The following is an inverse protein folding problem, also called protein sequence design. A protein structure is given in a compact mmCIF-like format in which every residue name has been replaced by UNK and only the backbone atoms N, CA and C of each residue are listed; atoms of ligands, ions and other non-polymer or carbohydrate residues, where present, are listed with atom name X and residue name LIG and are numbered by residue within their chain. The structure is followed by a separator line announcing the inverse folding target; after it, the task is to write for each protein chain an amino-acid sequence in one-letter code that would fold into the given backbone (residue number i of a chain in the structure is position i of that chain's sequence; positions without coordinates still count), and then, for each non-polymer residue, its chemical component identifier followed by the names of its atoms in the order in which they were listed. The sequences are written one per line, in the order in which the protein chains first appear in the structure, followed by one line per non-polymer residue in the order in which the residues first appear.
data_IF_326889973507
#
_entry.id   IF_326889973507
#
_cell.length_a   1.000
_cell.length_b   1.000
_cell.length_c   1.000
_cell.angle_alpha   90.00
_cell.angle_beta   90.00
_cell.angle_gamma   90.00
#
_symmetry.space_group_name_H-M   'P 1'
#
loop_
_entity.id
_entity.type
_entity.pdbx_description
1 polymer ?
#
# COMPACT_ATOMS: atom_id res chain seq x y z
N UNK A 1 34.54 23.36 -1.62
CA UNK A 1 32.94 23.54 -1.91
C UNK A 1 32.92 23.69 -3.43
N UNK A 2 33.96 24.07 -4.44
CA UNK A 2 33.83 24.60 -5.60
C UNK A 2 34.44 23.00 -6.62
N UNK A 3 34.84 22.31 -6.14
CA UNK A 3 35.00 20.81 -6.28
C UNK A 3 34.11 19.92 -6.08
N UNK A 4 33.24 19.37 -5.44
CA UNK A 4 32.09 19.27 -5.52
C UNK A 4 30.86 19.36 -6.15
N UNK A 5 30.35 18.98 -7.05
CA UNK A 5 29.36 19.50 -8.44
C UNK A 5 28.22 19.97 -7.30
N UNK A 6 28.12 21.26 -6.76
CA UNK A 6 26.97 21.36 -6.32
C UNK A 6 25.39 21.72 -6.70
N UNK A 7 25.13 22.25 -8.11
CA UNK A 7 24.73 22.63 -8.98
C UNK A 7 23.05 22.18 -8.11
N UNK A 8 23.02 21.14 -8.15
CA UNK A 8 21.58 20.29 -7.55
C UNK A 8 20.67 20.88 -6.19
N UNK A 9 21.91 21.90 -5.75
CA UNK A 9 21.11 22.33 -4.43
C UNK A 9 20.66 23.76 -4.73
N UNK A 10 20.69 24.16 -6.10
CA UNK A 10 20.14 24.98 -6.60
C UNK A 10 18.57 25.23 -7.39
N UNK A 11 18.22 23.81 -8.07
CA UNK A 11 16.98 23.65 -8.65
C UNK A 11 15.88 23.61 -7.91
N UNK A 12 15.19 23.98 -9.27
CA UNK A 12 13.59 24.49 -8.52
C UNK A 12 13.22 23.68 -8.40
N UNK A 13 11.77 24.10 -7.39
CA UNK A 13 10.92 23.07 -6.87
C UNK A 13 9.83 22.42 -8.44
N UNK A 14 9.62 23.34 -9.45
CA UNK A 14 9.01 22.88 -10.31
C UNK A 14 9.49 21.74 -11.40
N UNK A 15 11.52 21.64 -11.21
CA UNK A 15 11.86 20.82 -11.65
C UNK A 15 11.55 19.39 -11.07
N UNK A 16 11.46 19.41 -9.71
CA UNK A 16 11.54 18.38 -8.74
C UNK A 16 10.42 17.52 -9.08
N UNK A 17 9.59 18.11 -9.31
CA UNK A 17 8.02 17.54 -9.49
C UNK A 17 8.25 16.35 -11.07
N UNK A 18 9.15 16.46 -11.77
CA UNK A 18 9.31 15.67 -12.87
C UNK A 18 10.21 14.89 -12.87
N UNK A 19 11.35 14.34 -11.53
CA UNK A 19 12.39 13.44 -12.25
C UNK A 19 11.85 12.29 -11.42
N UNK A 20 12.73 11.67 -11.63
CA UNK A 20 12.75 10.29 -10.70
C UNK A 20 14.44 10.74 -9.53
N UNK A 21 14.58 11.37 -9.81
CA UNK A 21 15.91 12.18 -8.99
C UNK A 21 16.31 12.50 -7.82
N UNK A 22 15.29 12.91 -6.71
CA UNK A 22 14.87 13.48 -6.17
C UNK A 22 15.92 12.62 -4.48
N UNK A 23 15.30 11.09 -4.72
CA UNK A 23 16.24 10.31 -4.08
C UNK A 23 17.73 10.63 -4.22
N UNK A 24 18.05 10.13 -5.24
CA UNK A 24 19.81 10.51 -5.63
C UNK A 24 20.09 11.94 -5.20
N UNK A 25 19.15 12.48 -5.43
CA UNK A 25 19.94 14.30 -5.02
C UNK A 25 19.68 14.33 -3.13
N UNK A 26 19.09 13.49 -2.25
CA UNK A 26 18.55 13.12 -1.11
C UNK A 26 20.02 12.41 -0.87
N UNK A 27 20.35 11.67 -0.96
CA UNK A 27 21.76 11.04 -0.99
C UNK A 27 22.98 11.23 -1.00
N UNK A 28 22.90 12.52 -2.08
CA UNK A 28 23.90 13.35 -2.80
C UNK A 28 24.36 14.62 -1.91
N UNK A 29 22.84 15.24 -1.23
CA UNK A 29 22.59 15.97 -0.26
C UNK A 29 22.87 15.13 1.64
N UNK A 30 23.12 14.26 1.76
CA UNK A 30 23.47 13.77 2.71
C UNK A 30 25.08 13.71 2.95
N UNK A 31 25.97 12.91 1.90
CA UNK A 31 26.88 12.66 1.39
C UNK A 31 27.61 14.52 1.42
N UNK A 32 27.24 15.03 0.78
CA UNK A 32 27.98 16.22 1.07
C UNK A 32 27.55 17.05 2.25
N UNK A 33 26.62 17.20 2.81
CA UNK A 33 26.27 17.86 4.58
C UNK A 33 27.63 17.43 5.16
N UNK A 34 27.57 15.93 5.40
CA UNK A 34 27.97 15.51 6.14
C UNK A 34 29.79 15.47 5.69
N UNK A 35 30.12 15.44 4.37
CA UNK A 35 31.66 15.78 4.45
C UNK A 35 31.75 17.32 5.00
N UNK A 36 31.05 18.42 4.17
CA UNK A 36 30.83 20.07 4.79
C UNK A 36 31.21 19.99 6.30
N UNK A 37 30.52 19.37 6.71
CA UNK A 37 30.31 19.77 8.70
C UNK A 37 31.76 18.68 9.17
N UNK A 38 31.64 17.65 9.06
CA UNK A 38 32.70 16.88 9.79
C UNK A 38 34.10 16.90 8.94
N UNK A 39 34.61 17.54 7.90
CA UNK A 39 35.78 17.87 7.65
C UNK A 39 36.06 19.62 7.21
N UNK A 40 35.12 20.29 6.27
CA UNK A 40 35.61 21.21 5.62
C UNK A 40 35.17 22.56 6.98
N UNK A 41 34.41 22.08 7.37
CA UNK A 41 33.61 23.48 8.48
C UNK A 41 34.63 23.15 9.90
N UNK A 42 35.01 22.10 10.26
CA UNK A 42 35.95 21.35 11.41
C UNK A 42 37.30 22.00 11.18
N UNK A 43 37.42 22.03 9.97
CA UNK A 43 38.92 22.48 9.87
C UNK A 43 39.64 23.80 9.73
N UNK A 44 38.37 24.49 9.40
CA UNK A 44 38.17 25.80 9.22
C UNK A 44 38.04 26.33 10.38
N UNK A 45 37.56 26.21 11.68
CA UNK A 45 36.66 26.82 12.69
C UNK A 45 37.90 26.64 13.27
N UNK A 46 38.98 25.41 13.41
CA UNK A 46 40.14 25.17 14.23
C UNK A 46 41.54 25.94 13.79
N UNK A 47 41.29 26.51 12.49
CA UNK A 47 42.10 27.15 11.26
C UNK A 47 41.88 28.93 11.71
N UNK A 48 40.73 29.13 11.87
CA UNK A 48 40.36 30.37 12.48
C UNK A 48 40.71 30.86 13.52
N UNK A 49 40.29 29.71 14.44
CA UNK A 49 40.78 29.99 16.30
C UNK A 49 42.25 30.29 16.03
N UNK A 50 43.19 29.41 15.65
CA UNK A 50 44.70 29.31 15.49
C UNK A 50 45.42 30.50 14.85
N UNK A 51 44.66 31.15 13.92
CA UNK A 51 45.38 32.58 13.38
C UNK A 51 44.88 33.10 14.53
N UNK A 52 43.21 34.05 14.79
CA UNK A 52 42.84 34.49 15.28
C UNK A 52 42.71 34.89 16.87
N UNK A 53 43.22 33.46 17.95
CA UNK A 53 43.30 33.78 19.32
C UNK A 53 43.77 35.09 19.77
N UNK A 54 45.36 35.39 19.40
CA UNK A 54 45.58 36.67 20.03
C UNK A 54 44.62 37.95 19.66
N UNK A 55 43.97 38.44 18.41
CA UNK A 55 43.04 39.41 17.95
C UNK A 55 42.04 39.60 19.09
N UNK A 56 41.25 38.54 19.85
CA UNK A 56 40.11 38.79 20.75
C UNK A 56 39.61 37.46 20.75
N UNK A 57 38.91 37.50 21.88
CA UNK A 57 38.02 36.18 22.20
C UNK A 57 37.00 35.73 20.89
N UNK A 58 36.57 37.06 20.49
CA UNK A 58 34.98 36.85 19.48
C UNK A 58 35.24 37.36 18.00
N UNK A 59 36.58 37.39 17.75
CA UNK A 59 36.73 38.17 16.52
C UNK A 59 37.08 36.39 16.15
N UNK A 60 37.67 35.35 15.93
CA UNK A 60 37.90 34.03 15.19
C UNK A 60 36.42 33.57 15.04
N UNK A 61 35.37 33.68 15.91
CA UNK A 61 34.14 33.05 15.67
C UNK A 61 33.22 33.87 14.31
N UNK A 62 33.60 35.33 14.59
CA UNK A 62 32.88 35.91 13.81
C UNK A 62 33.36 35.92 12.21
N UNK A 63 35.03 35.80 11.96
CA UNK A 63 35.58 35.32 11.02
C UNK A 63 35.13 34.18 10.59
N UNK A 64 35.25 32.74 11.46
CA UNK A 64 34.59 31.36 10.89
C UNK A 64 33.01 31.47 10.33
N UNK A 65 32.04 31.96 11.18
CA UNK A 65 30.60 32.94 10.81
C UNK A 65 30.52 32.73 9.02
N UNK A 66 31.57 34.02 8.97
CA UNK A 66 31.54 34.33 7.33
C UNK A 66 31.85 34.01 6.68
N UNK A 67 33.38 33.05 6.94
CA UNK A 67 33.30 31.77 6.04
C UNK A 67 32.20 30.80 5.85
N UNK A 68 31.49 30.02 6.92
CA UNK A 68 30.70 29.11 6.73
C UNK A 68 29.55 29.88 5.51
N UNK A 69 29.01 31.10 6.50
CA UNK A 69 28.25 31.50 4.94
C UNK A 69 28.32 31.58 3.64
N UNK A 70 30.32 32.43 3.53
CA UNK A 70 30.51 32.75 2.15
C UNK A 70 30.97 31.04 1.32
N UNK A 71 30.97 30.08 2.48
CA UNK A 71 31.22 28.43 1.43
C UNK A 71 29.68 28.12 1.30
N UNK A 72 28.37 28.29 1.75
CA UNK A 72 27.20 28.05 1.30
C UNK A 72 27.00 26.93 1.76
N UNK A 73 26.89 26.83 3.34
CA UNK A 73 26.40 26.21 4.38
C UNK A 73 24.35 26.56 4.01
N UNK A 74 24.23 27.81 3.36
CA UNK A 74 23.06 27.92 3.14
C UNK A 74 22.27 27.58 2.22
N UNK A 75 22.96 26.86 1.54
CA UNK A 75 22.50 26.36 0.26
C UNK A 75 21.74 24.81 0.77
N UNK A 76 23.07 24.28 1.37
CA UNK A 76 22.27 22.87 1.97
C UNK A 76 20.95 23.34 2.82
N UNK A 77 20.90 24.41 3.70
CA UNK A 77 19.56 24.52 4.38
C UNK A 77 18.55 24.76 3.55
N UNK A 78 19.01 25.51 2.33
CA UNK A 78 17.90 25.94 1.55
C UNK A 78 17.13 24.55 0.54
N UNK A 79 17.74 23.96 0.72
CA UNK A 79 17.71 22.45 -0.16
C UNK A 79 16.35 22.16 0.90
N UNK A 80 16.80 21.33 2.16
CA UNK A 80 16.02 21.01 3.11
C UNK A 80 15.05 21.45 3.03
N UNK A 81 15.25 22.57 3.00
CA UNK A 81 13.68 23.72 3.17
C UNK A 81 13.12 23.36 1.69
N UNK A 82 13.71 23.36 0.62
CA UNK A 82 12.70 23.08 -0.82
C UNK A 82 11.78 22.06 -0.20
N UNK A 83 12.44 20.63 0.07
CA UNK A 83 11.89 19.43 0.20
C UNK A 83 10.40 19.83 1.21
N UNK A 84 10.90 20.76 1.96
CA UNK A 84 9.08 21.13 3.07
C UNK A 84 8.23 21.57 2.28
N UNK A 85 8.48 22.10 1.05
CA UNK A 85 7.41 22.85 0.65
C UNK A 85 6.36 22.34 -0.62
N UNK A 86 6.88 20.77 -0.70
CA UNK A 86 6.26 19.94 -1.58
C UNK A 86 4.95 19.48 -1.14
N UNK A 87 4.13 18.58 -2.26
CA UNK A 87 2.76 18.22 -1.70
C UNK A 87 3.02 17.45 -0.63
N UNK A 88 1.99 17.67 0.04
CA UNK A 88 1.32 16.34 1.18
C UNK A 88 1.30 15.42 0.62
N UNK A 89 2.21 14.02 0.71
CA UNK A 89 1.81 12.62 -0.05
C UNK A 89 3.06 12.22 0.74
N UNK A 90 2.90 10.34 0.64
CA UNK A 90 3.52 9.44 1.77
C UNK A 90 5.37 9.53 0.69
N UNK A 91 5.41 9.89 -0.06
CA UNK A 91 6.39 9.95 -0.38
C UNK A 91 7.51 10.97 0.04
N UNK A 92 6.26 12.61 0.42
CA UNK A 92 7.37 13.39 1.26
C UNK A 92 7.52 12.85 2.27
N UNK A 93 6.72 12.30 2.93
CA UNK A 93 6.90 11.57 4.28
C UNK A 93 8.52 11.28 4.49
N UNK A 94 8.42 10.27 3.77
CA UNK A 94 9.90 9.65 3.51
C UNK A 94 10.95 10.56 3.32
N UNK A 95 11.15 11.26 2.58
CA UNK A 95 11.84 12.35 2.26
C UNK A 95 12.23 13.10 3.41
N UNK A 96 10.92 13.59 4.28
CA UNK A 96 11.34 14.03 5.41
C UNK A 96 11.81 13.58 6.60
N UNK A 97 12.10 12.28 6.36
CA UNK A 97 12.40 11.11 7.41
C UNK A 97 13.41 11.34 7.29
N UNK A 98 14.42 10.78 5.97
CA UNK A 98 15.46 11.16 5.56
C UNK A 98 16.26 12.32 6.01
N UNK A 99 15.93 13.11 6.01
CA UNK A 99 16.52 14.88 6.14
C UNK A 99 16.30 14.94 8.04
N UNK A 100 15.70 14.20 8.31
CA UNK A 100 15.96 14.07 9.85
C UNK A 100 16.65 13.49 10.09
N UNK A 101 17.31 12.18 9.57
CA UNK A 101 17.91 11.56 10.26
C UNK A 101 19.52 12.03 9.39
N UNK A 102 19.54 12.97 8.64
CA UNK A 102 20.86 13.34 8.78
C UNK A 102 21.15 14.23 9.28
N UNK A 103 20.23 15.43 9.81
CA UNK A 103 20.40 16.01 11.07
C UNK A 103 20.60 16.25 11.93
N UNK A 104 19.85 14.97 12.12
CA UNK A 104 20.08 14.11 13.57
C UNK A 104 21.42 13.68 14.11
N UNK A 105 22.10 13.21 12.81
CA UNK A 105 23.05 12.62 13.24
C UNK A 105 24.17 13.59 12.90
N UNK A 106 24.18 14.74 12.28
CA UNK A 106 24.90 16.10 12.70
C UNK A 106 24.43 17.01 13.68
N UNK A 107 23.72 16.92 14.27
CA UNK A 107 23.66 17.76 15.10
C UNK A 107 24.55 17.75 16.42
N UNK A 108 25.09 16.97 16.51
CA UNK A 108 26.55 17.34 17.98
C UNK A 108 27.43 18.16 17.29
N UNK A 109 27.68 17.61 16.01
CA UNK A 109 28.97 18.70 15.02
C UNK A 109 28.06 20.26 14.97
N UNK A 110 26.72 20.08 14.62
CA UNK A 110 26.26 21.70 13.95
C UNK A 110 26.67 21.87 15.71
N UNK A 111 26.32 21.92 16.73
CA UNK A 111 26.76 22.53 18.21
C UNK A 111 27.88 22.75 18.33
N UNK A 112 28.80 22.24 17.99
CA UNK A 112 29.64 22.26 18.20
C UNK A 112 30.56 23.50 17.13
N UNK A 113 30.23 23.39 15.77
CA UNK A 113 30.73 24.47 15.14
C UNK A 113 29.91 25.88 15.20
N UNK A 114 28.71 25.44 15.39
CA UNK A 114 28.26 26.90 14.64
C UNK A 114 27.10 27.11 16.36
N UNK A 115 27.54 26.73 17.56
CA UNK A 115 27.18 27.16 18.72
C UNK A 115 27.46 28.77 19.05
N UNK A 116 28.40 29.28 18.44
CA UNK A 116 28.42 30.62 19.01
C UNK A 116 27.57 31.85 18.73
N UNK A 117 27.72 32.91 19.27
CA UNK A 117 27.12 33.98 18.96
C UNK A 117 27.21 34.53 17.63
N UNK A 118 27.86 34.30 17.15
CA UNK A 118 28.53 34.42 15.47
C UNK A 118 27.79 34.07 14.29
N UNK A 119 27.27 33.26 14.94
CA UNK A 119 26.70 31.93 13.77
C UNK A 119 24.97 31.82 13.83
N UNK A 120 24.31 33.01 14.83
CA UNK A 120 22.85 33.12 15.00
C UNK A 120 22.04 32.59 13.92
N UNK A 121 22.51 33.40 12.98
CA UNK A 121 21.52 33.21 11.46
C UNK A 121 21.37 31.83 11.12
N UNK A 122 23.24 31.02 11.00
CA UNK A 122 22.78 29.38 10.68
C UNK A 122 22.04 28.85 11.73
N UNK A 123 21.76 28.97 12.99
CA UNK A 123 21.62 28.45 14.06
C UNK A 123 19.72 28.54 14.00
N UNK A 124 19.50 29.79 13.73
CA UNK A 124 17.92 30.31 13.28
C UNK A 124 17.43 29.30 12.52
N UNK A 125 17.92 29.29 11.04
CA UNK A 125 17.70 28.49 9.80
C UNK A 125 17.96 27.21 10.34
N UNK A 126 18.53 26.49 10.73
CA UNK A 126 18.96 24.99 10.75
C UNK A 126 17.89 24.93 11.75
N UNK A 127 17.76 25.62 12.78
CA UNK A 127 17.09 25.07 13.65
C UNK A 127 14.88 25.57 13.23
N UNK A 128 14.53 26.33 12.25
CA UNK A 128 13.72 26.30 11.28
C UNK A 128 13.43 25.42 10.38
N UNK A 129 14.60 24.63 9.94
CA UNK A 129 14.58 23.77 8.92
C UNK A 129 13.57 22.05 10.13
N UNK A 130 14.77 22.06 10.85
CA UNK A 130 14.29 20.94 11.91
C UNK A 130 12.78 20.88 12.03
N UNK A 131 12.30 22.08 12.46
CA UNK A 131 11.38 22.46 12.91
C UNK A 131 9.80 22.36 11.74
N UNK A 132 9.99 22.76 10.92
CA UNK A 132 9.51 22.65 9.57
C UNK A 132 9.50 20.74 8.91
N UNK A 133 10.63 19.93 9.08
CA UNK A 133 11.03 18.62 8.64
C UNK A 133 10.12 17.91 9.96
N UNK A 134 10.41 18.07 11.15
CA UNK A 134 9.47 17.12 12.10
C UNK A 134 7.63 17.76 12.20
N UNK A 135 7.13 19.34 11.94
CA UNK A 135 5.82 19.55 11.97
C UNK A 135 5.14 18.48 10.65
N UNK A 136 6.01 18.81 9.20
CA UNK A 136 5.16 18.65 8.22
C UNK A 136 5.46 17.06 8.20
N UNK A 137 6.49 16.19 9.03
CA UNK A 137 6.24 14.47 8.82
C UNK A 137 5.11 13.87 10.10
N UNK A 138 5.02 14.83 11.06
CA UNK A 138 3.78 14.33 11.77
C UNK A 138 2.53 14.75 11.49
N UNK A 139 2.59 15.88 10.55
CA UNK A 139 1.67 15.98 9.51
C UNK A 139 0.88 15.16 8.57
N UNK A 140 1.76 15.39 8.07
CA UNK A 140 1.54 13.66 6.93
C UNK A 140 0.57 12.54 7.88
N UNK A 141 1.88 12.00 8.61
CA UNK A 141 1.61 10.70 9.37
C UNK A 141 0.49 10.75 10.62
N UNK A 142 -0.05 11.71 11.26
CA UNK A 142 -1.07 12.27 11.68
C UNK A 142 -2.77 11.76 10.96
N UNK A 143 -2.13 12.76 9.74
CA UNK A 143 -3.67 13.01 9.19
C UNK A 143 -3.73 11.60 8.16
N UNK A 144 -2.92 10.47 7.99
CA UNK A 144 -2.70 9.52 6.99
C UNK A 144 -4.43 8.81 7.68
N UNK A 145 -4.65 8.30 9.17
CA UNK A 145 -5.94 7.52 9.36
C UNK A 145 -7.16 8.26 8.34
N UNK A 146 -7.28 9.79 8.59
CA UNK A 146 -8.41 10.54 7.85
C UNK A 146 -8.63 10.77 6.84
N UNK A 147 -7.09 10.58 6.01
CA UNK A 147 -6.93 11.19 4.50
C UNK A 147 -7.41 9.54 3.97
N UNK A 148 -7.29 8.47 4.20
CA UNK A 148 -7.67 6.29 4.18
C UNK A 148 -9.06 6.94 4.37
N UNK A 149 -9.72 7.12 5.51
CA UNK A 149 -11.30 7.19 5.50
C UNK A 149 -11.98 7.77 4.68
N UNK A 150 -11.32 8.71 4.29
CA UNK A 150 -12.12 9.71 2.84
C UNK A 150 -12.10 8.90 1.68
N UNK A 151 -11.23 7.90 1.55
CA UNK A 151 -11.51 7.55 0.18
C UNK A 151 -12.75 6.39 0.22
N UNK A 152 -13.05 5.77 1.21
CA UNK A 152 -14.12 5.09 1.55
C UNK A 152 -15.58 5.91 0.65
N UNK A 153 -15.55 7.02 -0.21
CA UNK A 153 -16.82 7.68 -0.75
C UNK A 153 -16.14 6.84 -2.54
N UNK A 154 -14.68 6.48 -2.62
CA UNK A 154 -14.39 5.84 -4.17
C UNK A 154 -15.52 5.09 -4.64
N UNK A 155 -15.42 4.51 -5.37
CA UNK A 155 -16.12 3.31 -6.00
C UNK A 155 -15.35 2.04 -5.93
N UNK A 156 -15.78 1.10 -5.20
CA UNK A 156 -14.99 -0.11 -5.48
C UNK A 156 -14.88 -1.03 -6.71
N UNK A 157 -14.00 -1.69 -6.26
CA UNK A 157 -13.46 -2.56 -7.93
C UNK A 157 -14.92 -3.27 -8.48
N UNK A 158 -15.64 -3.09 -9.58
CA UNK A 158 -16.54 -3.56 -10.47
C UNK A 158 -16.37 -5.21 -10.34
N UNK A 159 -15.20 -5.95 -10.01
CA UNK A 159 -14.77 -7.47 -10.08
C UNK A 159 -14.27 -7.91 -9.02
N UNK A 160 -14.46 -7.33 -8.07
CA UNK A 160 -14.94 -7.86 -6.71
C UNK A 160 -13.07 -7.80 -6.06
N UNK A 161 -11.67 -7.19 -7.40
CA UNK A 161 -10.54 -7.51 -6.91
C UNK A 161 -9.97 -6.84 -5.74
N UNK A 162 -9.14 -7.07 -4.97
CA UNK A 162 -8.10 -6.13 -4.26
C UNK A 162 -8.28 -4.34 -4.52
N UNK A 163 -9.15 -3.38 -3.72
CA UNK A 163 -8.52 -2.53 -3.50
C UNK A 163 -7.13 -1.69 -3.93
N UNK A 164 -6.67 -0.56 -4.67
CA UNK A 164 -5.39 -0.07 -4.74
C UNK A 164 -4.87 0.22 -3.26
N UNK A 165 -5.49 0.70 -2.80
CA UNK A 165 -5.48 1.75 -1.48
C UNK A 165 -4.89 0.63 -0.54
N UNK A 166 -5.75 -0.31 -0.51
CA UNK A 166 -5.58 -1.61 0.96
C UNK A 166 -3.93 -1.75 0.49
N UNK A 167 -3.36 -1.87 -0.54
CA UNK A 167 -2.17 -2.54 -0.79
C UNK A 167 -1.45 -1.15 -0.83
N UNK A 168 -1.22 -0.14 -0.93
CA UNK A 168 -1.14 1.07 -0.84
C UNK A 168 -1.04 1.03 0.91
N UNK A 169 -1.75 1.36 1.15
CA UNK A 169 -1.42 1.59 3.12
C UNK A 169 -0.89 0.83 3.42
N UNK A 170 -1.12 -0.70 3.44
CA UNK A 170 -0.30 -1.79 3.93
C UNK A 170 1.09 -1.94 3.58
N UNK A 171 1.64 -1.79 2.25
CA UNK A 171 2.81 -1.35 1.60
C UNK A 171 3.71 -0.74 2.49
N UNK A 172 3.38 0.78 2.23
CA UNK A 172 3.53 2.37 3.07
C UNK A 172 3.89 2.27 4.37
N UNK A 173 2.85 1.46 5.36
CA UNK A 173 3.13 1.21 7.03
C UNK A 173 3.93 0.21 6.91
N UNK A 174 4.51 -0.85 6.18
CA UNK A 174 5.27 -2.16 6.29
C UNK A 174 6.68 -1.27 6.26
N UNK A 175 6.97 -0.18 5.44
CA UNK A 175 7.92 0.44 4.83
C UNK A 175 8.27 1.39 6.21
N UNK A 176 7.15 2.23 6.68
CA UNK A 176 7.44 3.05 7.80
C UNK A 176 8.04 2.07 9.20
N UNK A 177 7.67 1.42 9.20
CA UNK A 177 7.53 0.53 10.07
C UNK A 177 9.28 -0.88 9.79
N UNK A 178 9.53 -0.53 9.29
CA UNK A 178 11.45 -1.20 8.99
C UNK A 178 12.20 -0.05 9.98
N UNK A 179 13.06 -1.09 10.34
CA UNK A 179 14.04 -0.72 11.57
C UNK A 179 14.30 0.81 11.63
N UNK A 180 15.03 1.21 10.66
CA UNK A 180 15.56 2.34 10.00
C UNK A 180 14.09 3.50 10.29
N UNK A 181 13.57 3.21 9.36
CA UNK A 181 12.23 4.43 9.40
C UNK A 181 11.56 4.46 11.12
N UNK A 182 10.85 3.34 11.57
CA UNK A 182 10.90 2.83 12.81
C UNK A 182 10.82 4.14 13.71
N UNK A 183 12.38 3.80 14.10
CA UNK A 183 13.65 4.41 15.10
C UNK A 183 13.32 6.05 14.78
N UNK A 184 13.38 6.90 13.41
CA UNK A 184 13.52 7.82 12.95
C UNK A 184 12.13 8.75 13.44
N UNK A 185 10.72 8.03 12.86
CA UNK A 185 9.64 8.23 13.17
C UNK A 185 9.24 8.50 14.47
N UNK A 186 9.56 7.45 15.91
CA UNK A 186 9.30 7.39 16.93
C UNK A 186 9.83 8.98 17.54
N UNK A 187 11.33 9.01 16.75
CA UNK A 187 11.94 10.53 17.51
C UNK A 187 11.04 11.64 16.97
N UNK A 188 10.96 11.53 16.01
CA UNK A 188 10.15 12.75 15.32
C UNK A 188 8.70 12.95 15.94
N UNK A 189 7.81 11.93 16.03
CA UNK A 189 7.06 11.82 17.17
C UNK A 189 6.84 12.64 18.28
N UNK A 190 7.99 11.97 19.25
CA UNK A 190 8.74 12.30 20.29
C UNK A 190 8.81 13.66 20.83
N UNK A 191 9.91 14.64 19.88
CA UNK A 191 9.58 15.53 19.56
C UNK A 191 8.55 16.70 19.33
N UNK A 192 7.89 15.97 18.41
CA UNK A 192 6.44 16.92 17.95
C UNK A 192 5.72 16.99 19.49
N UNK A 193 5.48 15.96 20.20
CA UNK A 193 4.99 15.67 21.34
C UNK A 193 5.76 17.11 22.41
N UNK A 194 6.58 16.75 22.70
CA UNK A 194 7.70 18.15 23.48
C UNK A 194 7.35 19.10 23.45
N UNK A 195 7.57 19.44 21.78
CA UNK A 195 6.98 20.78 20.93
C UNK A 195 5.47 21.54 21.21
N UNK A 196 4.92 20.30 21.52
CA UNK A 196 3.22 20.90 21.62
C UNK A 196 2.89 20.71 22.79
N UNK A 197 3.63 20.34 23.87
CA UNK A 197 3.33 20.48 25.24
C UNK A 197 2.28 19.27 25.73
N UNK A 198 2.17 18.38 24.89
CA UNK A 198 1.59 17.14 24.86
C UNK A 198 2.06 16.00 25.99
N UNK A 199 0.46 15.11 26.35
CA UNK A 199 1.55 14.05 27.65
C UNK A 199 2.45 13.21 26.71
N UNK A 200 3.57 12.56 26.86
CA UNK A 200 4.40 11.81 26.33
C UNK A 200 4.03 10.25 26.23
N UNK A 201 3.50 10.28 25.21
CA UNK A 201 2.73 8.91 24.78
C UNK A 201 3.70 7.49 23.90
N UNK A 202 4.70 7.12 24.40
CA UNK A 202 5.17 5.90 23.75
C UNK A 202 4.71 5.50 22.75
N UNK A 203 3.71 5.01 22.57
CA UNK A 203 2.87 4.09 22.27
C UNK A 203 1.90 4.94 20.90
N UNK A 204 2.70 6.36 20.53
CA UNK A 204 2.00 6.91 19.44
C UNK A 204 2.34 6.43 18.12
N UNK A 205 2.84 5.57 17.93
CA UNK A 205 2.99 5.14 16.82
C UNK A 205 2.13 4.16 16.33
N UNK A 206 2.06 3.02 17.28
CA UNK A 206 1.51 2.15 17.28
C UNK A 206 -0.25 2.50 17.21
N UNK A 207 -0.76 3.54 18.07
CA UNK A 207 -1.82 4.03 18.31
C UNK A 207 -2.04 4.35 16.51
N UNK A 208 -1.65 5.31 15.87
CA UNK A 208 -1.87 5.76 14.64
C UNK A 208 -1.58 4.81 13.70
N UNK A 209 -0.78 3.67 13.96
CA UNK A 209 -0.99 2.76 12.56
C UNK A 209 -2.07 2.26 13.09
N UNK A 210 -2.61 1.28 14.61
CA UNK A 210 -3.94 1.13 14.82
C UNK A 210 -4.99 1.89 13.84
N UNK A 211 -5.41 3.02 13.78
CA UNK A 211 -6.12 3.89 13.18
C UNK A 211 -6.39 3.87 11.48
N UNK A 212 -5.08 3.67 11.37
CA UNK A 212 -4.78 3.68 9.83
C UNK A 212 -5.43 2.16 9.47
N UNK A 213 -5.46 1.39 10.53
CA UNK A 213 -5.88 -0.21 9.98
C UNK A 213 -7.44 -0.14 9.78
N UNK A 214 -7.95 0.56 10.51
CA UNK A 214 -9.22 0.40 11.28
C UNK A 214 -10.01 1.89 10.27
N UNK A 215 -9.24 2.74 9.70
CA UNK A 215 -9.77 3.21 8.38
C UNK A 215 -9.84 2.50 7.60
N UNK A 216 -8.82 1.89 7.00
CA UNK A 216 -9.09 0.44 6.23
C UNK A 216 -10.35 -0.33 5.96
N UNK A 217 -10.44 -1.04 7.43
CA UNK A 217 -11.19 -1.70 7.58
C UNK A 217 -12.95 -1.17 6.77
N UNK A 218 -13.19 -0.12 7.54
CA UNK A 218 -14.50 0.44 7.74
C UNK A 218 -14.28 0.81 6.56
N UNK A 219 -13.27 1.30 5.63
CA UNK A 219 -13.87 1.30 4.25
C UNK A 219 -13.96 0.03 3.09
N UNK A 220 -13.53 -0.96 3.17
CA UNK A 220 -13.38 -2.28 3.12
C UNK A 220 -15.33 -2.61 3.41
N UNK A 221 -15.88 -2.76 4.71
CA UNK A 221 -17.05 -2.49 4.69
C UNK A 221 -18.13 -1.84 3.98
N UNK A 222 -17.47 -0.57 4.18
CA UNK A 222 -18.47 0.58 3.57
C UNK A 222 -18.46 0.38 1.94
N UNK A 223 -17.36 -0.25 1.30
CA UNK A 223 -17.59 -0.67 -0.22
C UNK A 223 -17.84 -1.93 -0.54
N UNK A 224 -17.76 -2.89 0.47
CA UNK A 224 -18.52 -4.37 0.32
C UNK A 224 -20.63 -3.88 0.69
N UNK A 225 -20.85 -2.99 0.90
CA UNK A 225 -22.43 -2.61 1.30
C UNK A 225 -22.77 -1.73 0.09
N UNK A 226 -21.69 -1.65 -0.97
CA UNK A 226 -22.35 -0.64 -1.86
C UNK A 226 -22.93 -1.42 -3.46
N UNK A 227 -21.94 -2.74 -3.14
CA UNK A 227 -22.44 -4.08 -4.08
C UNK A 227 -23.85 -4.15 -4.14
N UNK A 228 -24.51 -3.84 -5.17
CA UNK A 228 -25.85 -4.45 -5.64
C UNK A 228 -25.72 -5.88 -5.57
N UNK A 229 -24.92 -6.72 -5.89
CA UNK A 229 -25.07 -8.05 -6.05
C UNK A 229 -24.46 -8.88 -4.26
N UNK A 230 -24.85 -9.17 -3.24
CA UNK A 230 -24.63 -10.03 -2.25
C UNK A 230 -23.61 -10.76 -2.55
N UNK A 231 -23.77 -11.66 -3.40
CA UNK A 231 -22.51 -12.55 -3.89
C UNK A 231 -21.09 -12.02 -4.13
N UNK A 232 -21.54 -10.46 -4.97
CA UNK A 232 -19.95 -10.01 -5.31
C UNK A 232 -19.65 -9.39 -4.03
N UNK A 233 -20.68 -9.13 -3.07
CA UNK A 233 -20.14 -8.68 -1.71
C UNK A 233 -19.50 -9.52 -1.38
N UNK A 234 -19.87 -10.81 -0.90
CA UNK A 234 -18.93 -11.75 -0.40
C UNK A 234 -17.70 -11.72 -0.99
N UNK A 235 -17.58 -12.21 -2.23
CA UNK A 235 -16.49 -12.49 -2.65
C UNK A 235 -15.32 -11.21 -2.79
N UNK A 236 -15.70 -9.95 -2.75
CA UNK A 236 -14.41 -8.91 -2.55
C UNK A 236 -14.42 -9.05 -1.04
N UNK A 237 -15.56 -9.00 -0.11
CA UNK A 237 -14.51 -9.27 1.18
C UNK A 237 -13.28 -10.17 1.70
N UNK A 238 -14.16 -11.56 0.89
CA UNK A 238 -13.17 -12.71 0.61
C UNK A 238 -11.84 -11.98 0.00
N UNK A 239 -11.95 -11.72 -0.58
CA UNK A 239 -10.31 -11.53 -1.33
C UNK A 239 -9.78 -10.27 -0.32
N UNK A 240 -10.43 -9.32 0.18
CA UNK A 240 -9.88 -8.69 0.63
C UNK A 240 -9.52 -8.66 2.12
N UNK A 241 -9.83 -9.44 2.68
CA UNK A 241 -9.46 -10.39 4.20
C UNK A 241 -8.29 -11.54 3.59
N UNK A 242 -8.70 -12.15 2.87
CA UNK A 242 -7.18 -12.86 2.33
C UNK A 242 -5.92 -12.31 1.71
N UNK A 243 -5.92 -11.20 1.18
CA UNK A 243 -4.72 -10.25 1.20
C UNK A 243 -4.35 -9.93 2.54
N UNK A 244 -4.98 -9.02 3.40
CA UNK A 244 -4.49 -8.87 4.74
C UNK A 244 -4.00 -10.09 5.15
N UNK A 245 -4.74 -11.20 5.87
CA UNK A 245 -3.92 -12.37 6.44
C UNK A 245 -3.04 -12.82 5.61
N UNK A 246 -2.71 -13.01 4.12
CA UNK A 246 -1.55 -13.06 3.74
C UNK A 246 -0.55 -12.35 3.46
N UNK A 247 -0.56 -10.97 2.95
CA UNK A 247 0.36 -10.49 3.16
C UNK A 247 1.01 -9.38 4.00
N UNK A 248 0.50 -9.58 5.04
CA UNK A 248 0.96 -9.05 6.58
C UNK A 248 1.23 -10.30 7.54
N UNK A 249 0.86 -11.35 7.29
CA UNK A 249 1.63 -12.16 8.29
C UNK A 249 3.19 -12.39 8.12
N UNK A 250 3.81 -12.15 9.02
CA UNK A 250 5.13 -12.16 8.79
C UNK A 250 5.88 -10.64 8.31
N UNK A 251 5.13 -9.24 8.62
CA UNK A 251 5.67 -8.27 8.30
C UNK A 251 5.36 -7.84 9.08
N UNK A 252 6.10 -6.48 9.33
CA UNK A 252 6.08 -5.47 10.83
C UNK A 252 4.90 -5.03 11.36
N UNK A 253 3.96 -4.85 9.99
CA UNK A 253 2.61 -4.48 10.29
C UNK A 253 2.08 -5.07 11.11
N UNK A 254 1.70 -6.80 10.61
CA UNK A 254 1.03 -7.88 11.00
C UNK A 254 1.62 -8.10 11.97
N UNK A 255 2.87 -7.99 12.87
CA UNK A 255 3.52 -8.24 14.26
C UNK A 255 2.81 -7.52 15.17
N UNK A 256 2.80 -6.51 14.21
CA UNK A 256 2.31 -4.82 15.08
C UNK A 256 0.97 -5.17 15.28
N UNK A 257 0.31 -5.66 14.81
CA UNK A 257 -1.33 -5.44 14.79
C UNK A 257 -1.60 -6.99 15.74
N UNK A 258 -0.57 -8.04 15.58
CA UNK A 258 -0.66 -9.38 15.98
C UNK A 258 -1.55 -10.54 15.89
N UNK A 259 -1.17 -11.42 16.49
CA UNK A 259 -1.34 -12.69 15.77
C UNK A 259 -3.15 -13.00 15.66
N UNK A 260 -4.19 -12.40 16.67
CA UNK A 260 -5.34 -12.84 17.38
C UNK A 260 -5.99 -11.96 16.06
N UNK A 261 -5.36 -10.50 15.72
CA UNK A 261 -6.11 -9.84 14.79
C UNK A 261 -5.90 -10.27 12.76
N UNK A 262 -4.83 -11.48 12.69
CA UNK A 262 -4.75 -12.14 11.80
C UNK A 262 -5.48 -12.68 11.52
N UNK A 263 -5.54 -13.74 12.75
CA UNK A 263 -6.78 -14.68 12.44
C UNK A 263 -7.93 -14.64 12.42
N UNK A 264 -8.06 -13.45 12.62
CA UNK A 264 -9.57 -12.92 12.19
C UNK A 264 -10.01 -12.91 10.97
N UNK A 265 -8.79 -12.45 10.39
CA UNK A 265 -9.41 -11.98 8.99
C UNK A 265 -9.26 -13.63 8.01
N UNK A 266 -8.07 -14.69 9.16
CA UNK A 266 -8.66 -15.94 8.14
C UNK A 266 -9.79 -16.36 8.03
N UNK A 267 -10.25 -16.35 9.35
CA UNK A 267 -11.34 -17.02 9.78
C UNK A 267 -12.89 -16.33 8.79
N UNK A 268 -12.85 -15.02 8.84
CA UNK A 268 -13.46 -13.96 7.67
C UNK A 268 -13.63 -14.59 6.66
N UNK A 269 -12.05 -14.79 5.86
CA UNK A 269 -11.90 -15.50 4.53
C UNK A 269 -12.83 -16.63 4.48
N UNK A 270 -12.97 -17.96 5.48
CA UNK A 270 -13.52 -19.02 5.78
C UNK A 270 -15.06 -19.11 5.09
N UNK A 271 -15.51 -18.03 6.08
CA UNK A 271 -16.95 -17.82 6.40
C UNK A 271 -17.44 -17.12 5.11
N UNK A 272 -17.05 -16.24 3.78
CA UNK A 272 -17.00 -15.41 3.12
C UNK A 272 -17.12 -16.46 1.84
N UNK A 273 -15.95 -17.36 2.07
CA UNK A 273 -15.90 -18.31 1.07
C UNK A 273 -16.85 -19.40 0.36
N UNK A 274 -17.26 -19.85 1.97
CA UNK A 274 -18.58 -20.57 2.38
C UNK A 274 -19.78 -19.98 1.52
N UNK A 275 -20.00 -18.84 2.11
CA UNK A 275 -21.64 -17.52 1.97
C UNK A 275 -21.22 -17.62 0.11
N UNK A 276 -20.35 -17.42 -0.75
CA UNK A 276 -20.13 -17.17 -1.99
C UNK A 276 -20.33 -18.52 -2.43
N UNK A 277 -19.61 -19.39 -2.16
CA UNK A 277 -19.88 -20.82 -2.60
C UNK A 277 -20.88 -21.24 -2.69
N UNK A 278 -22.02 -21.44 -1.38
CA UNK A 278 -23.22 -21.35 -1.31
C UNK A 278 -24.22 -21.09 -2.31
N UNK A 279 -23.98 -19.61 -2.05
CA UNK A 279 -24.89 -18.85 -3.27
C UNK A 279 -25.10 -18.74 -4.27
N UNK A 280 -23.47 -19.24 -5.16
CA UNK A 280 -23.32 -19.20 -6.38
C UNK A 280 -24.02 -20.45 -6.88
N UNK A 281 -23.29 -21.46 -6.18
CA UNK A 281 -22.60 -23.04 -6.31
C UNK A 281 -23.62 -24.18 -5.58
N UNK A 282 -24.02 -23.59 -4.85
CA UNK A 282 -25.25 -24.59 -4.21
C UNK A 282 -26.55 -24.73 -4.57
N UNK A 283 -26.93 -24.11 -5.61
CA UNK A 283 -28.50 -24.53 -6.06
C UNK A 283 -28.22 -24.97 -7.29
N UNK A 284 -27.00 -25.42 -7.77
CA UNK A 284 -26.97 -26.37 -9.10
C UNK A 284 -27.10 -28.19 -8.81
N UNK A 285 -26.45 -28.53 -7.91
CA UNK A 285 -26.49 -30.04 -7.34
C UNK A 285 -28.10 -30.63 -6.84
N UNK A 286 -29.19 -29.93 -6.70
CA UNK A 286 -30.44 -29.81 -6.33
C UNK A 286 -31.37 -29.78 -7.70
N UNK A 287 -30.98 -29.16 -9.00
CA UNK A 287 -30.98 -29.34 -10.29
C UNK A 287 -30.86 -30.96 -11.07
N UNK A 288 -29.99 -31.52 -10.08
CA UNK A 288 -30.02 -32.73 -10.60
C UNK A 288 -30.02 -34.18 -9.79
N UNK A 289 -30.18 -33.80 -8.25
CA UNK A 289 -30.12 -34.87 -7.50
C UNK A 289 -32.03 -35.10 -7.49
N UNK A 290 -31.88 -36.33 -6.66
CA UNK A 290 -33.11 -37.10 -6.62
C UNK A 290 -34.51 -36.67 -5.96
N UNK A 291 -35.18 -36.68 -6.18
CA UNK A 291 -36.81 -36.69 -5.55
C UNK A 291 -37.61 -38.07 -6.21
N UNK A 292 -36.78 -38.73 -6.84
CA UNK A 292 -37.23 -39.80 -7.76
C UNK A 292 -36.55 -40.63 -9.10
N UNK A 293 -36.00 -41.64 -8.73
CA UNK A 293 -35.45 -42.35 -9.36
C UNK A 293 -35.32 -42.28 -10.65
N UNK A 294 -34.15 -42.18 -11.63
CA UNK A 294 -33.98 -42.14 -12.51
C UNK A 294 -34.53 -42.83 -14.01
N UNK A 295 -34.62 -44.08 -13.51
CA UNK A 295 -35.16 -45.47 -13.73
C UNK A 295 -36.30 -45.42 -14.13
N UNK A 296 -37.37 -44.24 -13.20
CA UNK A 296 -38.71 -44.47 -13.10
C UNK A 296 -39.18 -42.79 -13.88
N UNK A 297 -37.98 -41.89 -14.17
CA UNK A 297 -38.34 -40.76 -14.48
C UNK A 297 -38.79 -40.57 -16.17
N UNK A 298 -39.85 -39.79 -16.73
CA UNK A 298 -40.31 -39.71 -17.75
C UNK A 298 -39.00 -39.17 -18.78
N UNK A 299 -38.86 -38.97 -19.96
CA UNK A 299 -38.10 -38.87 -20.87
C UNK A 299 -37.53 -37.05 -21.01
N UNK A 300 -38.51 -37.11 -20.86
CA UNK A 300 -39.37 -35.12 -20.63
C UNK A 300 -38.38 -34.87 -19.32
N UNK A 301 -38.62 -35.47 -18.33
CA UNK A 301 -38.02 -34.98 -16.96
C UNK A 301 -36.46 -34.73 -17.19
N UNK A 302 -36.17 -35.85 -17.35
CA UNK A 302 -34.77 -35.72 -17.66
C UNK A 302 -33.80 -34.60 -18.25
N UNK A 303 -34.18 -34.50 -19.73
CA UNK A 303 -33.89 -33.66 -20.53
C UNK A 303 -33.91 -32.05 -19.41
N UNK A 304 -35.16 -31.97 -19.27
CA UNK A 304 -35.77 -31.29 -18.43
C UNK A 304 -34.89 -30.23 -17.49
N UNK A 305 -34.76 -31.31 -16.77
CA UNK A 305 -33.32 -31.54 -15.77
C UNK A 305 -32.25 -30.83 -16.28
N UNK A 306 -31.44 -31.38 -17.15
CA UNK A 306 -30.57 -31.47 -17.60
C UNK A 306 -30.21 -30.08 -17.93
N UNK A 307 -31.13 -29.49 -19.35
CA UNK A 307 -31.40 -28.16 -19.51
C UNK A 307 -31.11 -27.19 -18.60
N UNK A 308 -32.21 -27.25 -17.27
CA UNK A 308 -32.18 -26.12 -16.35
C UNK A 308 -30.60 -26.26 -15.96
N UNK A 309 -29.86 -27.24 -15.33
CA UNK A 309 -28.38 -27.08 -15.15
C UNK A 309 -27.80 -26.33 -15.73
N UNK A 310 -28.20 -26.84 -17.39
CA UNK A 310 -26.70 -26.11 -18.38
C UNK A 310 -27.09 -24.58 -18.13
N UNK A 311 -28.44 -24.28 -18.48
CA UNK A 311 -28.59 -22.72 -17.70
C UNK A 311 -28.88 -22.01 -16.95
N UNK A 312 -28.39 -22.47 -15.43
CA UNK A 312 -28.40 -22.13 -14.53
C UNK A 312 -26.12 -22.01 -14.32
N UNK A 313 -25.89 -22.83 -15.06
CA UNK A 313 -24.71 -23.29 -14.48
C UNK A 313 -23.93 -22.11 -15.63
N UNK A 314 -24.58 -21.87 -17.13
CA UNK A 314 -24.52 -20.55 -18.27
C UNK A 314 -24.39 -19.13 -17.45
N UNK A 315 -25.58 -19.11 -16.78
CA UNK A 315 -25.58 -17.64 -15.54
C UNK A 315 -24.42 -17.34 -15.13
N UNK A 316 -24.44 -18.23 -14.00
CA UNK A 316 -23.68 -18.36 -12.82
C UNK A 316 -21.85 -17.83 -13.95
N UNK A 317 -21.82 -18.84 -14.59
CA UNK A 317 -20.02 -18.62 -15.71
C UNK A 317 -20.00 -17.67 -15.85
N UNK A 318 -20.64 -16.51 -16.63
CA UNK A 318 -21.36 -15.60 -17.41
C UNK A 318 -21.18 -14.08 -16.62
N UNK A 319 -22.05 -14.69 -15.15
CA UNK A 319 -22.16 -13.11 -14.50
C UNK A 319 -20.32 -13.11 -13.86
N UNK A 320 -20.03 -14.32 -13.75
CA UNK A 320 -18.58 -14.84 -12.55
C UNK A 320 -17.85 -14.71 -13.64
N UNK A 321 -17.85 -14.61 -14.66
CA UNK A 321 -16.33 -14.20 -15.95
C UNK A 321 -16.03 -12.86 -15.78
N UNK A 322 -15.89 -12.17 -15.30
CA UNK A 322 -14.97 -10.87 -14.84
C UNK A 322 -14.38 -10.76 -13.46
N UNK A 323 -14.99 -11.43 -12.90
CA UNK A 323 -14.82 -11.25 -11.24
C UNK A 323 -13.39 -11.83 -11.38
N UNK A 324 -12.63 -11.65 -10.36
CA UNK A 324 -10.68 -12.04 -9.95
C UNK A 324 -10.70 -12.12 -8.43
N UNK A 325 -9.86 -13.01 -8.59
CA UNK A 325 -8.84 -13.62 -7.54
C UNK A 325 -7.88 -13.44 -7.99
N UNK A 326 -6.76 -12.03 -7.03
CA UNK A 326 -5.54 -11.89 -7.76
C UNK A 326 -4.51 -13.13 -6.87
N UNK A 327 -4.99 -13.38 -5.97
CA UNK A 327 -4.19 -14.86 -5.64
C UNK A 327 -4.34 -16.06 -5.80
N UNK A 328 -2.98 -16.29 -6.56
CA UNK A 328 -3.35 -17.92 -7.16
C UNK A 328 -3.88 -18.95 -6.32
N UNK A 329 -3.42 -18.95 -4.64
CA UNK A 329 -3.32 -19.81 -4.35
C UNK A 329 -4.83 -19.57 -3.31
N UNK A 330 -5.71 -19.12 -3.61
CA UNK A 330 -6.92 -18.32 -3.17
C UNK A 330 -7.95 -19.05 -4.13
N UNK A 331 -7.47 -18.40 -5.17
CA UNK A 331 -8.02 -19.01 -6.63
C UNK A 331 -8.35 -20.15 -6.76
N UNK A 332 -7.29 -21.05 -6.53
CA UNK A 332 -7.13 -22.52 -6.68
C UNK A 332 -8.32 -23.14 -5.72
N UNK A 333 -8.09 -22.78 -4.08
CA UNK A 333 -8.47 -23.36 -3.54
C UNK A 333 -10.16 -23.27 -3.52
N UNK A 334 -10.80 -21.91 -4.13
CA UNK A 334 -12.07 -21.47 -4.14
C UNK A 334 -12.39 -22.19 -5.57
N UNK A 335 -12.09 -22.99 -6.66
CA UNK A 335 -12.25 -23.56 -7.81
C UNK A 335 -12.22 -24.91 -7.51
N UNK A 336 -11.61 -25.41 -6.48
CA UNK A 336 -11.60 -26.46 -6.34
C UNK A 336 -12.68 -26.92 -5.52
N UNK A 337 -13.05 -26.01 -4.21
CA UNK A 337 -14.41 -26.07 -3.56
C UNK A 337 -15.47 -26.33 -4.37
N UNK A 338 -15.80 -25.28 -5.34
CA UNK A 338 -16.79 -25.44 -6.48
C UNK A 338 -16.97 -26.27 -7.02
N UNK A 339 -15.59 -27.02 -7.79
CA UNK A 339 -15.06 -28.61 -8.16
C UNK A 339 -16.27 -29.61 -7.31
N UNK A 340 -15.76 -30.05 -6.57
CA UNK A 340 -16.00 -30.73 -5.04
C UNK A 340 -17.46 -30.59 -5.22
N UNK A 341 -18.32 -29.69 -5.48
CA UNK A 341 -19.45 -29.25 -5.19
C UNK A 341 -20.33 -29.76 -6.55
N UNK A 342 -20.00 -29.23 -7.68
CA UNK A 342 -21.02 -29.53 -9.17
C UNK A 342 -20.42 -30.82 -9.49
N UNK A 343 -19.14 -31.42 -9.74
CA UNK A 343 -18.80 -32.15 -10.89
C UNK A 343 -18.72 -33.59 -10.05
N UNK A 344 -19.22 -34.14 -9.21
CA UNK A 344 -19.77 -35.38 -8.52
C UNK A 344 -20.81 -35.76 -8.83
N UNK A 345 -21.54 -34.88 -8.59
CA UNK A 345 -23.47 -34.78 -8.84
C UNK A 345 -23.44 -34.64 -10.23
N UNK A 346 -23.22 -33.89 -11.29
CA UNK A 346 -23.01 -34.06 -12.49
C UNK A 346 -22.85 -35.20 -13.15
N UNK A 347 -21.21 -35.84 -12.62
CA UNK A 347 -20.77 -36.72 -13.31
C UNK A 347 -21.69 -38.44 -12.99
N UNK A 348 -22.43 -38.35 -11.63
CA UNK A 348 -23.28 -39.04 -11.16
C UNK A 348 -24.35 -39.44 -11.83
N UNK A 349 -24.99 -37.69 -12.10
CA UNK A 349 -26.14 -37.74 -13.31
C UNK A 349 -25.95 -38.34 -14.58
N UNK A 350 -24.56 -38.01 -14.82
CA UNK A 350 -24.17 -38.44 -16.10
C UNK A 350 -24.27 -40.02 -16.41
N UNK A 351 -23.07 -40.58 -15.72
CA UNK A 351 -23.67 -42.31 -15.62
C UNK A 351 -24.44 -43.08 -15.92
N UNK A 352 -25.45 -42.42 -15.29
CA UNK A 352 -27.10 -43.20 -15.31
C UNK A 352 -27.83 -42.67 -16.70
N UNK A 353 -28.23 -41.34 -16.87
CA UNK A 353 -28.44 -40.62 -18.37
C UNK A 353 -27.35 -41.25 -19.48
N UNK A 354 -26.49 -41.54 -19.76
CA UNK A 354 -25.25 -41.91 -20.84
C UNK A 354 -26.04 -43.05 -21.71
N UNK A 355 -26.51 -44.60 -20.75
CA UNK A 355 -26.80 -45.97 -21.18
C UNK A 355 -28.27 -45.60 -21.44
N UNK A 356 -29.34 -44.47 -21.16
CA UNK A 356 -30.24 -44.58 -21.13
C UNK A 356 -30.30 -43.45 -23.00
N UNK A 357 -29.63 -42.76 -22.81
CA UNK A 357 -29.44 -41.88 -24.09
C UNK A 357 -29.32 -42.51 -25.17
N UNK A 358 -28.43 -43.34 -25.08
CA UNK A 358 -27.94 -44.22 -26.33
C UNK A 358 -29.05 -45.20 -26.79
N UNK A 359 -29.99 -45.30 -26.17
CA UNK A 359 -31.32 -46.34 -26.42
C UNK A 359 -32.42 -45.41 -27.45
N UNK A 360 -31.78 -43.69 -27.45
CA UNK A 360 -32.65 -42.94 -28.40
C UNK A 360 -32.53 -42.29 -29.28
N UNK A 361 -33.02 -41.26 -30.09
CA UNK A 361 -32.79 -41.33 -31.47
C UNK A 361 -31.61 -40.03 -31.31
N UNK A 362 -31.12 -39.70 -30.46
CA UNK A 362 -30.07 -38.64 -30.92
C UNK A 362 -29.33 -38.35 -29.36
N UNK A 363 -28.39 -38.88 -29.07
CA UNK A 363 -27.65 -38.68 -27.46
C UNK A 363 -26.89 -37.40 -27.34
N UNK A 364 -26.43 -37.14 -28.28
CA UNK A 364 -25.40 -35.96 -28.52
C UNK A 364 -26.12 -34.46 -28.51
N UNK A 365 -27.10 -34.53 -28.67
CA UNK A 365 -28.08 -33.02 -29.47
C UNK A 365 -27.92 -32.10 -27.67
N UNK A 366 -28.30 -33.22 -26.65
CA UNK A 366 -28.79 -32.53 -25.10
C UNK A 366 -27.64 -32.12 -24.09
N UNK A 367 -26.29 -33.20 -24.24
CA UNK A 367 -25.13 -32.98 -23.59
C UNK A 367 -24.22 -32.05 -24.04
N UNK A 368 -24.15 -30.84 -23.20
CA UNK A 368 -23.51 -29.34 -23.61
C UNK A 368 -22.38 -30.03 -22.83
N UNK A 369 -22.24 -29.69 -22.00
CA UNK A 369 -20.71 -30.37 -21.34
C UNK A 369 -20.55 -31.63 -21.16
N UNK A 370 -19.05 -31.98 -21.24
CA UNK A 370 -18.38 -33.43 -20.47
C UNK A 370 -17.71 -32.71 -18.88
N UNK A 371 -17.44 -33.93 -18.75
CA UNK A 371 -17.14 -33.49 -16.97
C UNK A 371 -15.62 -33.23 -16.76
N UNK A 372 -15.23 -33.41 -17.88
CA UNK A 372 -14.09 -32.68 -18.01
C UNK A 372 -13.54 -31.21 -18.56
N UNK A 373 -15.19 -31.11 -19.32
CA UNK A 373 -15.16 -29.27 -19.60
C UNK A 373 -15.56 -28.47 -18.49
N UNK A 374 -16.60 -29.24 -17.29
CA UNK A 374 -16.92 -28.31 -16.41
C UNK A 374 -15.56 -28.09 -15.36
N UNK A 375 -15.01 -29.01 -15.01
CA UNK A 375 -13.46 -29.55 -14.53
C UNK A 375 -12.78 -27.77 -14.99
N UNK A 376 -12.43 -28.04 -16.46
CA UNK A 376 -11.94 -27.21 -16.95
C UNK A 376 -12.07 -25.65 -17.26
N UNK A 377 -13.60 -25.73 -16.92
CA UNK A 377 -14.58 -24.39 -17.06
C UNK A 377 -13.70 -23.50 -15.84
N UNK A 378 -14.43 -24.59 -15.05
CA UNK A 378 -14.32 -23.82 -13.19
C UNK A 378 -13.03 -23.74 -12.93
N UNK A 379 -12.31 -24.61 -13.11
CA UNK A 379 -10.82 -24.61 -12.67
C UNK A 379 -10.36 -23.08 -13.40
N UNK A 380 -10.87 -22.59 -14.65
CA UNK A 380 -10.09 -21.32 -15.67
C UNK A 380 -10.99 -19.97 -14.89
N UNK A 381 -11.86 -19.39 -14.36
CA UNK A 381 -12.80 -18.54 -13.70
C UNK A 381 -11.61 -17.88 -12.85
N UNK A 382 -12.16 -16.97 -12.55
CA UNK A 382 -11.51 -16.24 -11.65
C UNK A 382 -10.17 -15.66 -11.99
N UNK A 383 -9.44 -15.74 -13.11
CA UNK A 383 -8.77 -15.26 -13.76
C UNK A 383 -8.44 -13.92 -14.09
N UNK A 384 -7.60 -13.46 -13.68
CA UNK A 384 -7.15 -11.53 -14.36
C UNK A 384 -7.57 -12.00 -15.54
N UNK A 385 -8.65 -10.99 -16.57
CA UNK A 385 -8.22 -10.87 -18.07
C UNK A 385 -7.33 -10.08 -18.49
N UNK A 386 -5.95 -10.88 -18.40
CA UNK A 386 -4.68 -9.95 -18.85
C UNK A 386 -4.80 -9.56 -20.27
N UNK A 387 -5.49 -8.33 -20.73
CA UNK A 387 -4.81 -7.82 -21.44
C UNK A 387 -3.41 -7.61 -22.07
N UNK A 388 -3.09 -8.13 -22.91
CA UNK A 388 -1.43 -7.77 -23.11
C UNK A 388 -0.65 -6.74 -22.91
N UNK A 389 -0.32 -7.07 -21.66
CA UNK A 389 0.90 -5.60 -21.06
C UNK A 389 1.79 -6.38 -19.72
N UNK A 390 3.03 -6.75 -20.27
CA UNK A 390 4.02 -6.84 -18.98
C UNK A 390 4.13 -7.71 -18.20
N UNK A 391 4.41 -9.05 -18.05
CA UNK A 391 5.76 -9.69 -17.22
C UNK A 391 6.02 -8.96 -15.78
N UNK A 392 6.07 -9.72 -14.94
CA UNK A 392 6.15 -8.87 -13.51
C UNK A 392 7.39 -9.82 -13.12
N UNK A 393 8.92 -9.51 -13.04
CA UNK A 393 9.47 -9.78 -12.11
C UNK A 393 10.61 -8.54 -11.71
N UNK A 394 10.58 -7.55 -12.31
CA UNK A 394 11.59 -6.81 -11.85
C UNK A 394 10.90 -5.28 -11.59
N UNK A 395 9.89 -5.35 -11.28
CA UNK A 395 9.12 -4.04 -10.78
C UNK A 395 9.00 -3.18 -9.24
N UNK A 396 9.52 -3.93 -8.58
CA UNK A 396 9.77 -3.34 -6.89
C UNK A 396 10.52 -1.77 -7.15
N UNK A 397 11.42 -1.57 -8.28
CA UNK A 397 12.27 -0.57 -8.18
C UNK A 397 11.76 0.64 -9.15
N UNK A 398 10.46 -0.01 -9.66
CA UNK A 398 9.62 1.29 -10.87
C UNK A 398 7.96 1.59 -10.46
N UNK A 399 7.44 1.36 -9.72
CA UNK A 399 6.20 1.37 -8.42
C UNK A 399 6.28 2.74 -7.71
N UNK A 400 7.69 3.17 -7.58
CA UNK A 400 7.14 4.17 -6.77
C UNK A 400 6.82 5.51 -7.83
N UNK A 401 7.48 5.51 -9.26
CA UNK A 401 6.83 6.22 -10.69
C UNK A 401 5.25 6.08 -11.24
N UNK A 402 4.83 4.93 -10.92
CA UNK A 402 3.17 4.66 -11.32
C UNK A 402 2.54 5.44 -10.23
N UNK A 403 2.87 4.86 -8.97
CA UNK A 403 2.14 5.86 -8.08
C UNK A 403 1.52 7.00 -7.73
N UNK A 404 2.20 7.78 -8.87
CA UNK A 404 2.60 9.21 -8.86
C UNK A 404 1.52 9.37 -10.10
N UNK A 405 0.49 8.55 -10.60
CA UNK A 405 -0.74 8.79 -10.96
C UNK A 405 -2.66 8.34 -10.41
N UNK A 406 -1.85 7.89 -9.53
CA UNK A 406 -3.44 7.07 -9.06
C UNK A 406 -3.31 7.67 -7.32
N UNK A 407 -2.23 8.07 -6.95
CA UNK A 407 -2.25 8.84 -5.68
C UNK A 407 -2.29 10.05 -5.50
N UNK A 408 -1.80 10.79 -6.31
CA UNK A 408 -1.78 12.35 -6.87
C UNK A 408 -3.20 12.79 -7.09
N UNK A 409 -4.01 12.40 -7.52
CA UNK A 409 -5.34 13.02 -7.97
C UNK A 409 -6.50 12.93 -6.30
N UNK A 410 -6.21 11.86 -5.24
CA UNK A 410 -6.92 11.83 -4.13
C UNK A 410 -6.89 12.21 -2.77
N UNK A 411 -5.17 12.65 -2.47
CA UNK A 411 -4.87 13.29 -1.47
C UNK A 411 -4.27 14.63 -1.34
N UNK A 412 -5.51 15.92 -2.36
CA UNK A 412 -5.56 16.80 -2.52
C UNK A 412 -7.29 17.14 -2.61
N UNK A 413 -7.46 17.32 -0.95
CA UNK A 413 -8.75 18.32 -0.76
C UNK A 413 -7.99 19.50 -0.40
N UNK A 414 -8.04 20.56 -1.32
CA UNK A 414 -7.84 21.52 -0.75
C UNK A 414 -9.54 22.45 -1.10
N UNK A 415 -10.23 22.60 0.04
CA UNK A 415 -11.49 23.01 -0.20
C UNK A 415 -11.61 24.66 -0.68
N UNK A 416 -11.72 24.69 -2.29
CA UNK A 416 -12.03 25.85 -2.56
C UNK A 416 -12.76 26.58 -1.91
N UNK A 417 -12.90 27.81 -1.45
CA UNK A 417 -12.94 29.26 -0.47
C UNK A 417 -14.41 29.70 -1.56
N UNK A 418 -15.60 29.86 -1.26
CA UNK A 418 -16.17 30.66 -1.87
C UNK A 418 -16.79 31.78 -1.13
#
# INVERSE_FOLDING_TARGET
MQALDLDYLEISLSEFDRVQSIEDHIDQWENHLEFAVMHVFDIEQRLCSSVFHKVGSDVWMSCFAKIAVQSGIHNFIKFGNSITKGKKDAIKLLKLLDIFAVLNKLRLHFNYLFGGKACVEIQDQTRDLIKKVVHGACEIFLELSYQVELQGQSTPPSDGSVPRLLNFVTDFCNQLLEDDYRLILIQVLQIHQIWNYQNFDSEILSKEVYKIMSAIELNLETWSKTYKDSTLSCFFMMNANWYIFKNLKGTNLGDMMGDSWLRHHEQAVEYYATIYVRQSWGKLPALLSEEGSLVFSSNDLVKKRLKSFNEAFDEIYKKQSNWVVSDRGLRVKICELVVQIVVPVYERFMRSYMPWAEQGTSPTKYVKYTVESLESMIGSMLQSKLGKYDSSTTKCRHLIGKIKNVVTDHFSSSPAAA
#
